data_IF_718096580245
#
_entry.id   IF_718096580245
#
_cell.length_a   1.000
_cell.length_b   1.000
_cell.length_c   1.000
_cell.angle_alpha   90.00
_cell.angle_beta   90.00
_cell.angle_gamma   90.00
#
_symmetry.space_group_name_H-M   'P 1'
#
loop_
_entity.id
_entity.type
_entity.pdbx_description
1 polymer ?
#
# COMPACT_ATOMS: atom_id res chain seq x y z
N UNK A 1 -30.97 -4.55 14.34
CA UNK A 1 -30.22 -5.31 13.14
C UNK A 1 -28.80 -5.08 13.23
N UNK A 2 -28.45 -6.18 13.89
CA UNK A 2 -27.08 -6.22 13.75
C UNK A 2 -26.39 -6.58 12.55
N UNK A 3 -25.77 -5.85 11.91
CA UNK A 3 -24.64 -5.81 10.67
C UNK A 3 -23.80 -7.31 10.89
N UNK A 4 -23.91 -8.01 10.44
CA UNK A 4 -23.01 -8.62 9.77
C UNK A 4 -21.62 -8.81 9.59
N UNK A 5 -20.80 -9.93 10.28
CA UNK A 5 -19.03 -9.40 9.97
C UNK A 5 -19.03 -8.85 8.79
N UNK A 6 -19.48 -9.57 7.74
CA UNK A 6 -19.29 -9.30 6.24
C UNK A 6 -19.64 -8.03 5.69
N UNK A 7 -20.71 -7.35 6.48
CA UNK A 7 -20.95 -6.03 6.03
C UNK A 7 -20.07 -4.71 6.76
N UNK A 8 -18.85 -5.31 7.74
CA UNK A 8 -18.07 -4.51 8.86
C UNK A 8 -17.09 -4.39 7.42
N UNK A 9 -16.65 -5.11 6.28
CA UNK A 9 -15.87 -5.59 5.11
C UNK A 9 -15.92 -4.38 4.41
N UNK A 10 -16.93 -3.83 3.91
CA UNK A 10 -17.37 -2.77 3.22
C UNK A 10 -16.37 -1.05 3.17
N UNK A 11 -15.82 -1.47 3.67
CA UNK A 11 -14.70 -0.10 4.15
C UNK A 11 -13.21 -0.37 3.62
N UNK A 12 -13.11 -1.77 3.07
CA UNK A 12 -11.76 -2.25 3.14
C UNK A 12 -11.27 -2.72 1.47
N UNK A 13 -10.18 -2.14 0.71
CA UNK A 13 -10.11 -2.68 -0.74
C UNK A 13 -9.69 -4.13 -0.35
N UNK A 14 -10.85 -4.92 -1.28
CA UNK A 14 -10.56 -6.68 -1.37
C UNK A 14 -9.41 -7.12 -2.17
N UNK A 15 -7.99 -6.37 -1.57
CA UNK A 15 -6.61 -6.94 -2.23
C UNK A 15 -6.03 -7.55 -1.56
N UNK A 16 -5.04 -8.43 -2.02
CA UNK A 16 -4.03 -9.37 -1.48
C UNK A 16 -3.42 -8.64 -0.99
N UNK A 17 -2.37 -9.08 0.05
CA UNK A 17 -1.86 -7.94 1.09
C UNK A 17 -0.37 -8.02 0.20
N UNK A 18 0.18 -8.47 -0.73
CA UNK A 18 1.11 -8.58 -1.56
C UNK A 18 1.05 -7.54 -2.87
N UNK A 19 -0.36 -7.20 -3.08
CA UNK A 19 -1.12 -6.34 -4.43
C UNK A 19 -0.98 -5.08 -3.46
N UNK A 20 -1.45 -4.72 -2.36
CA UNK A 20 -1.47 -3.99 -1.18
C UNK A 20 0.07 -3.22 -0.82
N UNK A 21 0.71 -3.97 -0.81
CA UNK A 21 2.58 -3.80 -0.51
C UNK A 21 2.69 -3.18 -1.85
N UNK A 22 2.68 -3.58 -2.63
CA UNK A 22 2.94 -3.43 -4.19
C UNK A 22 2.50 -1.80 -4.76
N UNK A 23 1.29 -1.47 -4.44
CA UNK A 23 0.71 -0.35 -4.66
C UNK A 23 1.47 0.86 -3.37
N UNK A 24 1.36 0.36 -2.45
CA UNK A 24 1.70 1.37 -1.27
C UNK A 24 3.19 1.89 -1.86
N UNK A 25 3.91 0.79 -2.01
CA UNK A 25 5.48 1.53 -2.65
C UNK A 25 5.86 2.56 -4.47
N UNK A 26 4.53 1.83 -5.10
CA UNK A 26 4.47 2.60 -6.23
C UNK A 26 3.67 4.08 -5.64
N UNK A 27 3.02 3.97 -4.67
CA UNK A 27 2.16 5.48 -4.33
C UNK A 27 3.49 6.42 -3.26
N UNK A 28 4.64 5.77 -3.00
CA UNK A 28 6.06 6.71 -2.51
C UNK A 28 7.01 6.56 -3.66
N UNK A 29 7.04 6.04 -4.69
CA UNK A 29 8.18 6.21 -6.17
C UNK A 29 8.76 7.87 -6.02
N UNK A 30 7.11 8.39 -6.46
CA UNK A 30 7.51 9.85 -6.87
C UNK A 30 8.33 10.78 -5.46
N UNK A 31 9.35 11.37 -6.10
CA UNK A 31 10.18 12.49 -5.25
C UNK A 31 8.87 13.04 -3.60
N UNK A 32 8.44 12.64 -3.26
CA UNK A 32 7.31 13.68 -2.08
C UNK A 32 7.95 13.52 -1.10
N UNK A 33 8.14 13.62 -0.60
CA UNK A 33 9.03 14.37 0.81
C UNK A 33 7.73 14.14 1.60
N UNK A 34 7.80 12.92 2.63
CA UNK A 34 7.20 12.36 3.66
C UNK A 34 5.40 12.69 3.03
N UNK A 35 5.17 11.47 2.62
CA UNK A 35 3.91 11.16 2.39
C UNK A 35 3.20 10.27 3.69
N UNK A 36 1.97 11.34 4.14
CA UNK A 36 1.10 11.02 5.09
C UNK A 36 0.10 9.48 4.88
N UNK A 37 -0.01 8.91 5.98
CA UNK A 37 -0.65 7.47 6.15
C UNK A 37 -1.87 7.25 5.05
N UNK A 38 -3.00 8.61 4.71
CA UNK A 38 -3.69 8.62 4.66
C UNK A 38 -3.81 8.84 2.86
N UNK A 39 -2.89 9.79 2.85
CA UNK A 39 -2.22 10.17 1.47
C UNK A 39 -1.69 8.89 0.74
N UNK A 40 -0.87 8.33 1.27
CA UNK A 40 -0.34 6.90 0.44
C UNK A 40 -1.46 6.08 0.70
N UNK A 41 -2.94 5.90 1.36
CA UNK A 41 -4.00 4.88 0.77
C UNK A 41 -4.58 5.45 -0.64
N UNK A 42 -5.03 6.86 -0.46
CA UNK A 42 -5.80 7.40 -1.27
C UNK A 42 -4.48 6.91 -3.17
N UNK A 43 -4.09 7.08 -2.68
CA UNK A 43 -2.54 7.17 -4.13
C UNK A 43 -2.45 5.52 -4.46
N UNK A 44 -2.26 4.56 -2.97
CA UNK A 44 -2.36 3.32 -3.45
C UNK A 44 -3.82 2.48 -3.66
N UNK A 45 -5.12 3.29 -3.93
CA UNK A 45 -6.38 2.67 -3.95
C UNK A 45 -6.79 4.08 -4.48
N UNK A 46 -6.69 4.27 -5.80
CA UNK A 46 -7.22 5.38 -6.19
C UNK A 46 -9.16 4.59 -6.94
N UNK A 47 -9.30 3.76 -7.14
CA UNK A 47 -10.46 3.48 -7.16
C UNK A 47 -11.64 2.94 -5.81
N UNK A 48 -10.66 3.23 -4.56
CA UNK A 48 -11.44 2.89 -3.62
C UNK A 48 -12.26 4.10 -2.86
N UNK A 49 -13.60 4.25 -2.72
CA UNK A 49 -13.63 5.87 -2.63
C UNK A 49 -13.70 5.21 -0.72
N UNK A 50 -12.50 6.04 -0.03
CA UNK A 50 -12.60 6.24 1.47
C UNK A 50 -13.42 7.36 2.42
N UNK A 51 -14.43 6.90 3.26
CA UNK A 51 -15.03 8.26 3.47
C UNK A 51 -14.29 8.99 4.01
N UNK A 52 -13.36 8.77 4.90
CA UNK A 52 -12.71 9.62 5.98
C UNK A 52 -11.75 9.31 5.82
N UNK A 53 -10.31 10.35 6.00
CA UNK A 53 -8.69 10.21 6.19
C UNK A 53 -7.67 8.83 7.08
N UNK A 54 -8.86 9.16 7.96
CA UNK A 54 -8.64 8.17 9.32
C UNK A 54 -8.92 6.59 8.56
N UNK A 55 -9.88 6.49 7.63
CA UNK A 55 -10.56 4.88 7.24
C UNK A 55 -9.49 4.71 6.41
N UNK A 56 -9.20 5.91 5.29
CA UNK A 56 -7.98 5.38 4.97
C UNK A 56 -6.34 5.16 5.06
N UNK A 57 -5.99 5.61 6.61
CA UNK A 57 -5.11 5.32 7.18
C UNK A 57 -5.36 3.90 8.04
N UNK A 58 -6.34 3.49 8.08
CA UNK A 58 -6.63 2.38 8.96
C UNK A 58 -6.41 1.43 8.00
N UNK A 59 -6.94 1.43 6.78
CA UNK A 59 -7.24 -0.11 6.04
C UNK A 59 -5.61 -0.35 5.58
N UNK A 60 -4.66 0.70 5.52
CA UNK A 60 -3.02 0.43 5.02
C UNK A 60 -2.09 0.67 6.22
N UNK A 61 -2.38 0.93 7.50
CA UNK A 61 -2.02 1.05 8.70
C UNK A 61 -1.07 -0.39 9.28
N UNK A 62 -1.74 -1.55 8.58
CA UNK A 62 -0.95 -3.07 9.57
C UNK A 62 -0.05 -3.23 8.45
N UNK A 63 -0.14 -2.79 7.06
CA UNK A 63 0.49 -3.42 5.45
C UNK A 63 1.67 -2.83 5.65
N UNK A 64 1.51 -0.96 6.34
CA UNK A 64 2.40 -0.18 6.40
C UNK A 64 3.86 -0.74 7.35
N UNK A 65 2.98 -1.06 8.68
CA UNK A 65 4.09 -1.41 9.73
C UNK A 65 4.66 -2.52 9.47
N UNK A 66 4.50 -3.68 9.06
CA UNK A 66 4.90 -4.87 8.21
C UNK A 66 5.68 -4.48 7.35
N UNK A 67 5.22 -3.67 6.20
CA UNK A 67 6.65 -3.02 5.60
C UNK A 67 7.87 -2.13 6.09
N UNK A 68 7.61 -1.54 7.36
CA UNK A 68 8.32 -0.79 8.38
C UNK A 68 9.37 -1.68 8.89
N UNK A 69 8.82 -2.48 9.40
CA UNK A 69 9.37 -3.88 10.44
C UNK A 69 10.80 -4.13 9.33
N UNK A 70 10.26 -4.64 8.31
CA UNK A 70 10.87 -5.62 7.06
C UNK A 70 12.30 -4.20 6.25
N UNK A 71 12.11 -2.89 7.16
CA UNK A 71 12.35 -2.03 6.62
C UNK A 71 12.21 -1.49 4.80
N UNK A 72 11.71 -1.48 4.42
CA UNK A 72 10.92 -1.37 3.00
C UNK A 72 10.91 0.18 2.64
N UNK A 73 10.42 0.84 3.63
CA UNK A 73 9.80 1.96 4.22
C UNK A 73 10.17 2.33 5.46
N UNK A 74 10.62 3.95 5.17
CA UNK A 74 11.14 4.20 6.78
C UNK A 74 9.64 5.22 7.37
N UNK A 75 9.81 5.39 8.31
CA UNK A 75 8.97 6.85 8.63
C UNK A 75 10.06 8.25 8.82
N UNK A 76 9.94 9.18 8.29
CA UNK A 76 10.73 10.80 7.40
C UNK A 76 9.88 11.63 8.62
N UNK A 77 10.70 12.66 9.22
CA UNK A 77 9.99 14.24 9.86
C UNK A 77 8.43 13.97 9.57
N UNK A 78 7.80 14.42 8.42
CA UNK A 78 6.96 14.58 7.23
C UNK A 78 5.67 13.84 7.10
N UNK A 79 6.40 12.42 7.48
CA UNK A 79 5.25 11.23 6.50
C UNK A 79 6.14 9.75 5.84
N UNK A 80 5.91 9.41 5.30
CA UNK A 80 6.75 7.87 4.89
C UNK A 80 7.01 8.47 3.57
N UNK A 81 8.66 7.70 3.24
CA UNK A 81 9.08 7.22 2.07
C UNK A 81 10.11 5.86 2.20
N UNK A 82 10.31 5.96 0.52
CA UNK A 82 10.78 4.07 0.37
C UNK A 82 12.50 4.04 0.60
N UNK A 83 12.98 2.74 0.99
CA UNK A 83 14.08 2.76 1.28
C UNK A 83 14.37 2.51 -0.34
N UNK A 84 15.74 1.64 -0.44
CA UNK A 84 16.60 1.29 -1.50
C UNK A 84 16.28 -0.09 -1.42
N UNK A 85 15.64 -0.88 -0.69
CA UNK A 85 15.60 -2.21 0.09
C UNK A 85 13.89 -2.03 -1.00
N UNK A 86 13.26 -1.12 -0.80
CA UNK A 86 11.97 -0.89 -1.06
C UNK A 86 11.61 -1.06 -2.44
N UNK A 87 12.60 0.16 -3.10
CA UNK A 87 12.96 0.31 -4.64
C UNK A 87 12.99 -1.19 -5.61
N UNK A 88 14.63 -1.79 -4.61
CA UNK A 88 15.27 -3.06 -4.84
C UNK A 88 13.90 -4.68 -5.62
N UNK A 89 12.76 -4.28 -4.07
CA UNK A 89 11.67 -5.55 -3.81
C UNK A 89 10.54 -4.86 -5.24
N UNK A 90 10.60 -3.73 -4.67
CA UNK A 90 9.30 -3.18 -6.38
C UNK A 90 9.95 -3.95 -7.67
N UNK A 91 11.03 -3.80 -7.91
CA UNK A 91 11.33 -3.84 -9.18
C UNK A 91 11.76 -5.30 -9.50
N UNK A 92 11.60 -6.15 -8.47
CA UNK A 92 11.60 -7.44 -8.13
C UNK A 92 10.36 -8.67 -9.14
N UNK A 93 9.25 -7.71 -8.32
CA UNK A 93 8.09 -8.13 -8.58
C UNK A 93 7.57 -7.63 -9.94
N UNK A 94 8.23 -6.79 -10.78
CA UNK A 94 7.90 -6.35 -11.64
C UNK A 94 8.78 -7.29 -12.84
N UNK A 95 9.77 -7.91 -12.82
CA UNK A 95 10.27 -8.81 -13.61
C UNK A 95 9.85 -10.03 -13.31
N UNK A 96 9.22 -10.25 -12.30
CA UNK A 96 8.12 -11.84 -12.56
C UNK A 96 7.35 -11.99 -12.72
N UNK A 97 6.56 -10.73 -12.83
CA UNK A 97 5.29 -10.55 -13.69
C UNK A 97 5.42 -10.56 -15.10
N UNK A 98 6.55 -10.21 -15.07
CA UNK A 98 7.15 -10.22 -16.95
C UNK A 98 7.36 -11.75 -17.44
N UNK A 99 7.93 -12.75 -16.27
CA UNK A 99 8.76 -14.06 -16.85
C UNK A 99 7.19 -14.30 -17.21
N UNK A 100 6.07 -14.39 -16.40
CA UNK A 100 4.77 -15.54 -16.73
C UNK A 100 4.47 -15.25 -17.96
N UNK A 101 4.32 -14.07 -18.85
CA UNK A 101 4.13 -13.64 -20.22
C UNK A 101 4.34 -14.69 -21.22
N UNK A 102 5.39 -15.72 -21.11
CA UNK A 102 6.88 -15.92 -21.99
C UNK A 102 6.30 -17.58 -22.03
N UNK A 103 5.18 -17.74 -22.42
CA UNK A 103 5.07 -19.55 -23.03
C UNK A 103 3.62 -19.24 -23.97
N UNK A 104 4.18 -19.10 -25.37
CA UNK A 104 3.37 -19.23 -26.67
C UNK A 104 4.01 -20.98 -27.03
#
# INVERSE_FOLDING_TARGET
>A
MKLTTSERQHGKPSVPVAVQRLRILQALMPPVRGLSMSSMAYNAFPDFKFRTPQGAALCISRTVRGMHDERLIRMADYGYSITDKGREYLAGEIKDSHAEGGKV
#
